data_IF_023255620566
#
_entry.id   IF_023255620566
#
_cell.length_a   1.000
_cell.length_b   1.000
_cell.length_c   1.000
_cell.angle_alpha   90.00
_cell.angle_beta   90.00
_cell.angle_gamma   90.00
#
_symmetry.space_group_name_H-M   'P 1'
#
loop_
_entity.id
_entity.type
_entity.pdbx_description
1 polymer ?
#
# COMPACT_ATOMS: atom_id res chain seq x y z
N UNK A 1 -8.37 10.15 -40.23
CA UNK A 1 -8.15 11.18 -40.48
C UNK A 1 -7.77 12.75 -39.13
N UNK A 2 -6.76 12.61 -38.50
CA UNK A 2 -6.52 13.55 -37.69
C UNK A 2 -4.54 13.54 -37.62
N UNK A 3 -3.84 13.48 -38.58
CA UNK A 3 -2.76 13.68 -38.31
C UNK A 3 -2.72 15.08 -38.00
N UNK A 4 -3.02 15.64 -36.41
CA UNK A 4 -2.61 16.93 -36.05
C UNK A 4 -1.10 16.52 -35.59
N UNK A 5 -0.13 17.42 -36.22
CA UNK A 5 1.05 17.52 -36.38
C UNK A 5 1.68 18.60 -34.80
N UNK A 6 2.74 18.97 -34.42
CA UNK A 6 2.98 19.80 -33.22
C UNK A 6 2.87 21.30 -33.70
N UNK A 7 2.86 21.00 -35.27
CA UNK A 7 3.06 22.66 -36.10
C UNK A 7 0.92 23.08 -35.97
N UNK A 8 0.52 22.13 -36.01
CA UNK A 8 -1.06 22.59 -35.97
C UNK A 8 -1.82 23.20 -34.77
N UNK A 9 -1.08 21.98 -33.55
CA UNK A 9 -1.42 22.40 -32.31
C UNK A 9 -1.09 24.20 -31.89
N UNK A 10 0.42 24.37 -32.44
CA UNK A 10 0.86 25.83 -32.36
C UNK A 10 -0.11 26.68 -32.50
N UNK A 11 -0.67 26.46 -34.49
CA UNK A 11 -1.34 27.30 -35.01
C UNK A 11 -2.44 27.73 -34.21
N UNK A 12 -3.42 26.26 -33.82
CA UNK A 12 -4.24 26.39 -32.76
C UNK A 12 -4.28 27.34 -31.51
N UNK A 13 -3.13 27.49 -31.17
CA UNK A 13 -2.64 27.25 -29.82
C UNK A 13 -2.91 29.50 -29.84
N UNK A 14 -1.93 29.93 -31.00
CA UNK A 14 -1.94 31.17 -31.37
C UNK A 14 -3.33 31.80 -31.71
N UNK A 15 -4.06 31.21 -32.06
CA UNK A 15 -5.44 31.67 -32.42
C UNK A 15 -6.57 31.98 -31.29
N UNK A 16 -6.30 30.63 -30.34
CA UNK A 16 -6.47 30.70 -29.13
C UNK A 16 -6.35 31.56 -28.23
N UNK A 17 -4.55 32.19 -27.75
CA UNK A 17 -4.36 33.06 -27.82
C UNK A 17 -4.73 34.74 -27.80
N UNK A 18 -4.93 35.03 -29.19
CA UNK A 18 -5.16 35.98 -29.90
C UNK A 18 -6.86 36.35 -29.05
N UNK A 19 -7.61 34.99 -29.18
CA UNK A 19 -9.34 35.30 -28.71
C UNK A 19 -9.46 35.66 -27.57
N UNK A 20 -8.57 34.20 -26.85
CA UNK A 20 -8.75 34.22 -25.58
C UNK A 20 -8.20 34.97 -24.67
N UNK A 21 -6.60 35.39 -24.90
CA UNK A 21 -5.16 36.40 -24.53
C UNK A 21 -4.68 35.22 -23.58
N UNK A 22 -3.15 35.63 -23.56
CA UNK A 22 -1.94 34.57 -22.96
C UNK A 22 -2.20 35.19 -21.41
N UNK A 23 -2.41 36.04 -21.26
CA UNK A 23 -2.62 36.10 -19.60
C UNK A 23 -3.97 34.98 -19.15
N UNK A 24 -4.61 34.26 -19.78
CA UNK A 24 -6.23 33.77 -19.86
C UNK A 24 -5.81 32.24 -19.47
N UNK A 25 -5.04 31.79 -20.52
CA UNK A 25 -4.62 30.64 -20.27
C UNK A 25 -3.92 29.80 -18.51
N UNK A 26 -2.77 30.48 -18.84
CA UNK A 26 -2.24 30.14 -16.96
C UNK A 26 -3.10 30.74 -16.45
N UNK A 27 -4.33 31.52 -16.21
CA UNK A 27 -5.09 31.93 -15.27
C UNK A 27 -5.90 30.51 -14.84
N UNK A 28 -6.54 29.88 -16.44
CA UNK A 28 -7.26 28.95 -16.03
C UNK A 28 -6.55 28.24 -15.42
N UNK A 29 -5.32 27.55 -16.19
CA UNK A 29 -4.45 26.32 -15.94
C UNK A 29 -4.20 26.57 -14.27
N UNK A 30 -3.84 27.41 -13.64
CA UNK A 30 -4.02 27.82 -12.21
C UNK A 30 -5.02 27.84 -11.49
N UNK A 31 -6.35 28.04 -11.54
CA UNK A 31 -7.30 28.02 -11.04
C UNK A 31 -7.96 26.53 -10.98
N UNK A 32 -8.29 25.76 -12.10
CA UNK A 32 -8.31 23.93 -12.44
C UNK A 32 -7.15 23.30 -11.75
N UNK A 33 -6.12 23.81 -11.37
CA UNK A 33 -4.93 23.12 -10.64
C UNK A 33 -5.24 23.02 -9.17
N UNK A 34 -5.66 24.31 -8.82
CA UNK A 34 -5.71 24.27 -7.33
C UNK A 34 -7.20 23.42 -7.11
N UNK A 35 -8.26 23.64 -8.45
CA UNK A 35 -9.67 22.86 -7.77
C UNK A 35 -9.36 21.41 -8.20
N UNK A 36 -8.25 21.02 -8.81
CA UNK A 36 -8.08 19.45 -8.74
C UNK A 36 -6.77 19.05 -7.59
N UNK A 37 -6.08 19.71 -7.42
CA UNK A 37 -5.64 20.06 -6.28
C UNK A 37 -6.79 19.59 -4.30
N UNK A 38 -7.20 20.29 -4.73
CA UNK A 38 -8.44 20.38 -3.60
C UNK A 38 -9.56 19.38 -3.43
N UNK A 39 -9.77 19.02 -4.93
CA UNK A 39 -10.16 17.14 -4.90
C UNK A 39 -9.64 16.56 -4.42
N UNK A 40 -8.32 16.02 -4.61
CA UNK A 40 -7.63 14.97 -4.70
C UNK A 40 -7.30 15.13 -2.89
N UNK A 41 -6.99 16.15 -2.02
CA UNK A 41 -7.33 16.01 -0.72
C UNK A 41 -8.57 15.47 -0.51
N UNK A 42 -9.76 16.12 -0.72
CA UNK A 42 -10.60 15.79 -0.40
C UNK A 42 -11.24 14.14 -0.34
N UNK A 43 -10.77 13.81 -1.46
CA UNK A 43 -10.93 12.33 -1.77
C UNK A 43 -9.89 11.47 -1.30
N UNK A 44 -8.73 11.61 -0.68
CA UNK A 44 -7.94 10.86 0.28
C UNK A 44 -8.66 11.24 1.77
N UNK A 45 -8.88 12.16 2.26
CA UNK A 45 -9.64 12.66 3.67
C UNK A 45 -10.27 11.43 3.40
N UNK A 46 -11.38 11.73 2.41
CA UNK A 46 -12.79 10.58 2.55
C UNK A 46 -12.58 9.06 2.05
N UNK A 47 -11.54 9.13 1.14
CA UNK A 47 -10.59 7.62 1.70
C UNK A 47 -10.04 7.43 3.39
N UNK A 48 -9.86 7.84 3.61
CA UNK A 48 -9.12 7.39 5.03
C UNK A 48 -10.50 7.56 5.88
N UNK A 49 -11.39 7.91 5.72
CA UNK A 49 -12.78 7.94 6.58
C UNK A 49 -13.38 7.01 6.50
N UNK A 50 -13.36 6.23 5.36
CA UNK A 50 -14.21 4.93 4.78
C UNK A 50 -13.20 3.66 5.10
N UNK A 51 -11.94 4.09 5.18
CA UNK A 51 -11.26 2.61 4.93
C UNK A 51 -11.30 2.20 6.45
N UNK A 52 -11.02 3.88 7.58
CA UNK A 52 -11.22 3.72 8.67
C UNK A 52 -12.65 3.24 9.56
N UNK A 53 -13.71 3.47 9.18
CA UNK A 53 -15.27 3.14 9.40
C UNK A 53 -15.17 1.47 8.92
N UNK A 54 -14.58 1.37 7.62
CA UNK A 54 -15.01 -0.05 7.32
C UNK A 54 -13.76 -1.20 7.93
N UNK A 55 -12.28 -0.93 8.62
CA UNK A 55 -11.71 -1.69 9.16
C UNK A 55 -12.19 -1.76 10.68
N UNK A 56 -12.52 -0.76 11.40
CA UNK A 56 -13.33 -0.91 12.42
C UNK A 56 -14.48 -1.44 12.43
N UNK A 57 -15.55 -1.53 11.98
CA UNK A 57 -16.87 -2.62 11.65
C UNK A 57 -16.26 -4.01 11.34
N UNK A 58 -15.08 -4.20 10.80
CA UNK A 58 -14.16 -5.93 10.45
C UNK A 58 -13.88 -6.24 11.75
N UNK A 59 -12.90 -5.37 12.17
CA UNK A 59 -12.42 -5.82 13.66
C UNK A 59 -13.40 -6.37 14.27
N UNK A 60 -13.94 -5.13 14.96
CA UNK A 60 -15.52 -5.88 15.93
C UNK A 60 -15.95 -7.21 15.71
N UNK A 61 -15.92 -7.44 14.09
CA UNK A 61 -16.64 -8.84 13.52
C UNK A 61 -15.49 -9.88 13.84
N UNK A 62 -14.43 -9.23 13.46
CA UNK A 62 -13.04 -10.46 13.86
C UNK A 62 -13.21 -10.63 15.23
N UNK A 63 -13.05 -9.67 16.05
CA UNK A 63 -13.37 -10.34 17.36
C UNK A 63 -14.30 -11.05 18.11
N UNK A 64 -15.93 -11.06 17.30
CA UNK A 64 -16.85 -11.77 17.65
C UNK A 64 -16.44 -12.95 16.96
N UNK A 65 -16.02 -13.06 15.78
CA UNK A 65 -15.47 -14.93 15.32
C UNK A 65 -14.48 -15.12 15.84
N UNK A 66 -13.67 -14.39 16.14
CA UNK A 66 -12.53 -15.17 16.91
C UNK A 66 -12.30 -16.16 18.44
N UNK A 67 -13.48 -15.55 18.79
CA UNK A 67 -13.63 -16.71 20.13
C UNK A 67 -14.56 -17.73 19.65
N UNK A 68 -14.83 -18.33 18.40
CA UNK A 68 -15.14 -19.08 18.01
C UNK A 68 -14.07 -20.57 17.34
N UNK A 69 -13.35 -19.92 16.67
CA UNK A 69 -12.43 -20.94 16.38
C UNK A 69 -11.35 -21.26 16.82
N UNK A 70 -11.17 -20.78 18.68
CA UNK A 70 -10.40 -21.49 19.64
C UNK A 70 -10.84 -21.99 20.93
N UNK A 71 -11.65 -22.90 20.33
CA UNK A 71 -11.97 -24.25 21.02
C UNK A 71 -11.27 -24.83 21.68
N UNK A 72 -11.02 -25.15 22.92
CA UNK A 72 -9.98 -25.60 24.01
C UNK A 72 -10.85 -27.08 23.62
N UNK A 73 -10.41 -28.06 22.88
CA UNK A 73 -9.89 -29.16 23.17
C UNK A 73 -8.74 -30.06 22.33
N UNK A 74 -7.90 -30.59 23.18
CA UNK A 74 -7.29 -32.14 22.68
C UNK A 74 -6.80 -32.34 22.00
N UNK A 75 -5.33 -32.37 21.49
CA UNK A 75 -4.66 -33.49 21.02
C UNK A 75 -4.99 -34.55 20.74
N UNK A 76 -5.36 -35.48 19.63
CA UNK A 76 -5.44 -36.64 19.07
C UNK A 76 -3.71 -36.50 18.98
N UNK A 77 -3.27 -37.72 19.90
CA UNK A 77 -1.84 -38.49 19.06
C UNK A 77 -2.32 -39.46 17.93
N UNK A 78 -1.30 -38.95 17.25
CA UNK A 78 -1.04 -40.01 16.12
C UNK A 78 0.62 -40.43 16.18
N UNK A 79 0.37 -41.74 16.66
CA UNK A 79 1.14 -42.76 16.56
C UNK A 79 1.54 -43.05 15.18
N UNK A 80 2.87 -43.01 14.52
CA UNK A 80 3.48 -43.74 13.66
C UNK A 80 4.35 -43.86 13.56
N UNK A 81 5.16 -44.96 14.33
CA UNK A 81 6.50 -45.83 14.18
C UNK A 81 6.76 -46.51 12.56
N UNK A 82 7.86 -46.21 12.73
CA UNK A 82 7.93 -46.80 10.98
C UNK A 82 8.39 -45.80 10.04
N UNK A 83 9.51 -45.29 9.78
CA UNK A 83 10.56 -45.76 9.34
C UNK A 83 11.84 -45.37 9.44
N UNK A 84 12.31 -46.35 9.50
CA UNK A 84 14.38 -46.69 9.48
C UNK A 84 14.68 -46.02 8.38
N UNK A 85 15.40 -44.67 8.15
CA UNK A 85 16.53 -44.50 7.55
C UNK A 85 17.25 -43.54 8.41
N UNK A 86 19.12 -44.07 8.94
CA UNK A 86 20.00 -44.11 8.84
C UNK A 86 20.81 -42.99 8.31
N UNK A 87 21.92 -42.71 9.32
CA UNK A 87 23.25 -42.20 9.13
C UNK A 87 23.22 -41.14 9.81
N UNK A 88 23.35 -40.08 10.49
CA UNK A 88 25.17 -40.24 11.08
C UNK A 88 25.41 -38.67 11.13
N UNK A 89 25.53 -38.02 12.50
CA UNK A 89 26.65 -38.39 13.18
C UNK A 89 27.67 -37.03 13.35
N UNK A 90 28.32 -36.69 14.55
CA UNK A 90 28.73 -35.89 14.64
C UNK A 90 28.76 -34.41 15.17
N UNK A 91 28.28 -34.12 16.47
CA UNK A 91 29.22 -33.28 17.37
C UNK A 91 30.37 -31.95 16.33
N UNK A 92 30.43 -31.40 17.80
CA UNK A 92 31.08 -29.75 17.65
C UNK A 92 30.44 -28.78 18.01
N UNK A 93 29.98 -28.36 18.49
CA UNK A 93 30.88 -27.67 19.94
C UNK A 93 30.17 -26.14 20.39
N UNK A 94 30.30 -26.32 21.87
CA UNK A 94 30.23 -25.28 23.03
C UNK A 94 30.47 -23.86 22.08
N UNK A 95 29.94 -22.97 22.92
CA UNK A 95 30.46 -21.85 23.01
C UNK A 95 29.22 -20.55 23.72
N UNK A 96 28.83 -20.99 24.68
CA UNK A 96 28.41 -19.93 25.76
C UNK A 96 29.61 -18.74 25.99
N UNK A 97 29.14 -17.50 26.86
CA UNK A 97 29.82 -16.59 27.62
C UNK A 97 29.99 -15.45 26.09
N UNK A 98 29.47 -13.80 26.58
CA UNK A 98 29.42 -13.10 27.11
C UNK A 98 30.82 -12.25 27.14
N UNK A 99 30.31 -11.20 26.83
CA UNK A 99 31.31 -9.60 27.15
C UNK A 99 30.89 -8.69 26.21
N UNK A 100 30.41 -7.61 26.63
CA UNK A 100 30.73 -6.25 26.89
C UNK A 100 31.24 -5.29 25.99
N UNK A 101 31.24 -3.69 25.81
CA UNK A 101 31.63 -3.31 25.28
C UNK A 101 32.16 -2.66 23.93
N UNK A 102 31.81 -1.97 23.34
CA UNK A 102 31.77 -0.77 23.64
C UNK A 102 32.71 0.20 22.16
N UNK A 103 32.07 0.89 21.30
CA UNK A 103 33.28 1.95 20.79
C UNK A 103 33.89 1.54 19.60
N UNK A 104 34.20 2.25 18.16
CA UNK A 104 34.12 3.21 17.88
C UNK A 104 32.86 4.13 16.89
#
# INVERSE_FOLDING_TARGET
MFNIGGGEILVILVVALIFLGPSKLPEIARTLGRTTQAIRRVSESFRSELSSAVDDNTEMQARQRGIDLTGPELLPQADLRTTAKDSGGNSDGKGSLQENETTE
#
